data_IF_495890388966
#
_entry.id   IF_495890388966
#
_cell.length_a   1.000
_cell.length_b   1.000
_cell.length_c   1.000
_cell.angle_alpha   90.00
_cell.angle_beta   90.00
_cell.angle_gamma   90.00
#
_symmetry.space_group_name_H-M   'P 1'
#
loop_
_entity.id
_entity.type
_entity.pdbx_description
1 polymer ?
#
# COMPACT_ATOMS: atom_id res chain seq x y z
N UNK A 1 -23.62 -9.98 -30.21
CA UNK A 1 -22.99 -11.08 -29.37
C UNK A 1 -21.40 -10.55 -29.72
N UNK A 2 -20.58 -10.22 -29.09
CA UNK A 2 -19.11 -9.90 -28.75
C UNK A 2 -18.53 -11.54 -28.91
N UNK A 3 -17.87 -11.35 -29.70
CA UNK A 3 -16.78 -13.05 -29.79
C UNK A 3 -16.09 -12.49 -29.08
N UNK A 4 -15.31 -13.24 -27.90
CA UNK A 4 -13.97 -12.91 -27.32
C UNK A 4 -13.02 -14.04 -27.89
N UNK A 5 -12.53 -13.67 -28.39
CA UNK A 5 -10.78 -14.18 -29.29
C UNK A 5 -10.13 -14.72 -28.18
N UNK A 6 -9.53 -16.02 -28.20
CA UNK A 6 -8.65 -16.50 -27.10
C UNK A 6 -7.26 -15.97 -27.28
N UNK A 7 -6.63 -15.53 -26.14
CA UNK A 7 -5.40 -14.38 -25.84
C UNK A 7 -4.00 -15.05 -26.97
N UNK A 8 -4.46 -16.49 -26.90
CA UNK A 8 -3.09 -17.67 -27.14
C UNK A 8 -2.92 -17.24 -29.15
N UNK A 9 -4.09 -16.67 -29.58
CA UNK A 9 -3.76 -16.50 -31.33
C UNK A 9 -3.36 -15.15 -31.18
N UNK A 10 -2.86 -13.95 -30.55
CA UNK A 10 -2.61 -13.00 -30.44
C UNK A 10 -0.65 -12.72 -30.35
N UNK A 11 -0.29 -14.22 -29.15
CA UNK A 11 1.03 -14.04 -29.32
C UNK A 11 1.85 -14.21 -30.53
N UNK A 12 2.01 -15.10 -31.24
CA UNK A 12 2.11 -15.23 -32.90
C UNK A 12 2.89 -14.23 -33.47
N UNK A 13 1.87 -13.38 -33.82
CA UNK A 13 2.67 -12.25 -34.43
C UNK A 13 3.50 -11.17 -33.72
N UNK A 14 4.68 -11.63 -34.13
CA UNK A 14 5.99 -10.64 -34.16
C UNK A 14 5.84 -9.30 -33.30
N UNK A 15 6.60 -9.84 -32.17
CA UNK A 15 6.92 -8.76 -31.32
C UNK A 15 7.84 -9.21 -30.53
N UNK A 16 9.23 -8.63 -31.20
CA UNK A 16 10.45 -8.86 -30.54
C UNK A 16 10.55 -8.23 -29.01
N UNK A 17 10.20 -8.93 -28.35
CA UNK A 17 9.91 -8.83 -26.56
C UNK A 17 12.06 -8.81 -26.81
N UNK A 18 12.22 -8.11 -26.36
CA UNK A 18 13.71 -8.00 -26.06
C UNK A 18 13.66 -8.65 -24.43
N UNK A 19 14.08 -9.64 -24.00
CA UNK A 19 14.20 -9.80 -22.94
C UNK A 19 14.63 -8.75 -21.78
N UNK A 20 14.03 -7.62 -21.35
CA UNK A 20 14.17 -6.36 -20.61
C UNK A 20 14.03 -7.61 -19.35
N UNK A 21 14.86 -7.94 -19.23
CA UNK A 21 15.19 -8.49 -17.32
C UNK A 21 15.00 -7.25 -16.37
N UNK A 22 13.42 -7.28 -15.79
CA UNK A 22 12.79 -6.28 -15.12
C UNK A 22 13.55 -6.45 -13.83
N UNK A 23 14.72 -5.99 -13.93
CA UNK A 23 15.32 -5.91 -12.38
C UNK A 23 14.48 -5.35 -11.48
N UNK A 24 13.50 -5.77 -10.72
CA UNK A 24 13.04 -4.84 -9.51
C UNK A 24 14.04 -4.81 -8.66
N UNK A 25 13.98 -3.20 -8.37
CA UNK A 25 14.80 -3.17 -6.98
C UNK A 25 14.14 -3.21 -5.97
N UNK A 26 14.36 -4.22 -5.56
CA UNK A 26 13.78 -5.04 -4.11
C UNK A 26 13.80 -3.77 -3.35
N UNK A 27 14.79 -3.11 -3.09
CA UNK A 27 14.42 -2.13 -2.24
C UNK A 27 13.36 -0.72 -1.95
N UNK A 28 13.03 -0.75 -3.36
CA UNK A 28 11.74 -0.15 -3.83
C UNK A 28 10.84 -0.96 -3.46
N UNK A 29 10.65 -2.61 -3.69
CA UNK A 29 9.67 -2.96 -3.64
C UNK A 29 8.55 -2.87 -2.04
N UNK A 30 9.02 -2.56 -1.32
CA UNK A 30 8.63 -2.37 0.05
C UNK A 30 7.89 -1.26 0.29
N UNK A 31 8.09 -0.25 -0.26
CA UNK A 31 7.08 1.37 -0.41
C UNK A 31 6.14 1.06 -1.83
N UNK A 32 6.72 0.05 -3.00
CA UNK A 32 5.71 0.06 -3.20
C UNK A 32 3.92 -1.01 -3.15
N UNK A 33 4.74 -2.01 -2.41
CA UNK A 33 3.62 -2.90 -1.42
C UNK A 33 3.01 -2.12 -0.67
N UNK A 34 3.96 -0.96 0.34
CA UNK A 34 2.84 -0.53 1.01
C UNK A 34 1.83 0.29 0.35
N UNK A 35 2.17 1.50 -0.28
CA UNK A 35 1.33 2.01 -0.98
C UNK A 35 0.15 1.33 -1.88
N UNK A 36 0.55 0.44 -2.53
CA UNK A 36 -0.31 -0.38 -2.98
C UNK A 36 -1.34 -0.99 -2.37
N UNK A 37 -1.58 -1.41 -0.86
CA UNK A 37 -2.10 -1.78 0.01
C UNK A 37 -2.46 -0.62 0.44
N UNK A 38 -2.23 0.59 0.94
CA UNK A 38 -2.71 1.90 1.18
C UNK A 38 -3.82 2.10 -0.46
N UNK A 39 -3.98 2.51 -1.48
CA UNK A 39 -4.49 2.62 -2.66
C UNK A 39 -5.25 2.00 -3.45
N UNK A 40 -5.68 0.63 -3.10
CA UNK A 40 -6.34 -0.55 -3.33
C UNK A 40 -7.49 0.20 -3.82
N UNK A 41 -8.51 0.98 -3.62
CA UNK A 41 -9.79 1.24 -3.85
C UNK A 41 -9.48 2.61 -3.89
N UNK A 42 -8.39 3.95 -4.15
CA UNK A 42 -8.30 5.22 -4.47
C UNK A 42 -8.56 5.31 -5.59
N UNK A 43 -9.10 6.49 -6.18
CA UNK A 43 -8.90 7.03 -7.65
C UNK A 43 -7.77 7.43 -8.05
N UNK A 44 -7.07 7.68 -8.76
CA UNK A 44 -5.62 8.35 -9.25
C UNK A 44 -5.52 9.45 -8.54
N UNK A 45 -6.01 10.02 -8.16
CA UNK A 45 -6.04 12.05 -7.70
C UNK A 45 -5.88 11.91 -6.06
N UNK A 46 -6.73 10.66 -5.95
CA UNK A 46 -6.70 10.61 -4.41
C UNK A 46 -5.37 9.75 -3.72
N UNK A 47 -4.74 9.02 -4.48
CA UNK A 47 -3.62 8.13 -4.19
C UNK A 47 -2.64 8.66 -3.08
N UNK A 48 -2.04 8.25 -2.18
CA UNK A 48 -1.13 8.17 -1.05
C UNK A 48 0.22 8.41 -1.49
N UNK A 49 0.86 9.39 -1.82
CA UNK A 49 2.23 9.55 -2.22
C UNK A 49 2.98 9.36 -1.14
N UNK A 50 4.57 8.37 -1.80
CA UNK A 50 5.29 8.26 -0.76
C UNK A 50 5.63 9.22 0.02
N UNK A 51 5.65 10.42 -0.12
CA UNK A 51 6.06 11.19 1.00
C UNK A 51 4.95 11.84 1.91
N UNK A 52 3.58 11.35 1.34
CA UNK A 52 2.51 11.52 2.35
C UNK A 52 2.49 10.42 2.99
N UNK A 53 2.53 9.13 2.99
CA UNK A 53 2.92 7.62 3.58
C UNK A 53 4.02 7.77 4.56
N UNK A 54 5.22 8.52 4.41
CA UNK A 54 6.16 8.83 5.70
C UNK A 54 5.78 9.71 6.63
N UNK A 55 5.06 10.86 6.25
CA UNK A 55 4.15 11.53 7.22
C UNK A 55 3.26 11.11 7.65
N UNK A 56 2.44 10.03 7.20
CA UNK A 56 1.07 9.63 7.95
C UNK A 56 0.94 9.19 9.46
N UNK A 57 2.32 8.65 9.75
CA UNK A 57 2.29 8.36 10.98
C UNK A 57 2.40 9.57 12.12
N UNK A 58 2.92 11.09 11.87
CA UNK A 58 3.29 12.03 12.24
C UNK A 58 2.31 12.33 13.17
N UNK A 59 1.44 12.73 12.78
CA UNK A 59 -0.13 12.94 13.55
C UNK A 59 -1.53 11.90 13.14
N UNK A 60 -2.11 12.16 13.69
CA UNK A 60 -3.66 11.46 13.62
C UNK A 60 -4.05 12.43 12.91
N UNK A 61 -4.75 12.31 11.46
CA UNK A 61 -5.77 13.06 10.75
C UNK A 61 -7.41 12.28 10.61
N UNK A 62 -8.02 12.40 11.15
CA UNK A 62 -9.34 11.52 10.97
C UNK A 62 -9.97 11.35 9.68
N UNK A 63 -9.57 12.33 8.87
CA UNK A 63 -10.12 12.19 7.55
C UNK A 63 -9.11 11.38 6.56
N UNK A 64 -8.36 10.67 7.10
CA UNK A 64 -7.32 9.62 6.86
C UNK A 64 -7.48 7.99 7.51
N UNK A 65 -8.19 8.48 8.07
CA UNK A 65 -8.99 6.79 8.89
C UNK A 65 -8.98 5.71 8.02
N UNK A 66 -9.60 5.83 6.68
CA UNK A 66 -10.05 4.62 5.71
C UNK A 66 -8.34 4.48 5.45
N UNK A 67 -7.39 4.87 5.06
CA UNK A 67 -6.03 4.19 5.22
C UNK A 67 -5.45 4.13 6.37
N UNK A 68 -5.86 4.79 7.67
CA UNK A 68 -5.33 3.91 9.25
C UNK A 68 -6.22 2.36 8.91
N UNK A 69 -7.23 2.28 8.95
CA UNK A 69 -8.16 0.90 8.68
C UNK A 69 -7.26 0.08 7.93
N UNK A 70 -6.81 0.54 6.70
CA UNK A 70 -6.09 -0.53 6.01
C UNK A 70 -4.46 -0.91 6.46
N UNK A 71 -4.21 -0.33 6.60
CA UNK A 71 -2.80 -0.10 7.53
C UNK A 71 -2.65 -1.29 8.97
N UNK A 72 -3.72 -1.02 9.49
CA UNK A 72 -4.31 -2.17 10.64
C UNK A 72 -4.52 -3.24 10.50
N UNK A 73 -5.53 -3.59 9.60
CA UNK A 73 -6.59 -4.66 9.43
C UNK A 73 -6.15 -5.57 8.17
N UNK A 74 -5.96 -4.86 6.82
CA UNK A 74 -5.92 -5.51 5.93
C UNK A 74 -4.71 -5.58 5.27
N UNK A 75 -3.25 -4.72 5.86
CA UNK A 75 -2.36 -5.25 5.59
C UNK A 75 -1.63 -5.83 6.04
N UNK A 76 -0.62 -7.08 5.51
CA UNK A 76 -0.18 -7.96 5.94
C UNK A 76 0.83 -7.00 6.82
N UNK A 77 1.36 -7.62 8.15
CA UNK A 77 1.79 -7.52 9.49
C UNK A 77 3.56 -7.11 8.65
N UNK A 78 4.24 -8.02 7.84
CA UNK A 78 5.60 -8.12 7.31
C UNK A 78 5.51 -6.84 6.44
N UNK A 79 4.57 -6.42 5.77
CA UNK A 79 4.53 -5.35 4.57
C UNK A 79 5.20 -4.11 5.33
N UNK A 80 3.47 -3.82 6.27
CA UNK A 80 3.86 -2.54 7.08
C UNK A 80 5.71 -2.62 8.29
N UNK A 81 5.81 -3.69 8.48
CA UNK A 81 7.03 -3.63 9.58
C UNK A 81 8.30 -3.12 8.38
N UNK A 82 8.42 -3.59 7.30
CA UNK A 82 9.25 -3.86 6.25
C UNK A 82 9.57 -2.20 6.07
N UNK A 83 7.89 -2.11 5.45
CA UNK A 83 7.80 -0.14 5.42
C UNK A 83 9.10 0.57 6.42
N UNK A 84 8.20 0.06 7.76
CA UNK A 84 8.62 1.06 8.80
C UNK A 84 10.30 1.17 9.41
N UNK A 85 10.67 0.05 8.77
CA UNK A 85 12.48 -0.67 9.13
C UNK A 85 12.74 -0.01 7.91
N UNK A 86 12.51 0.47 6.84
CA UNK A 86 13.05 0.80 5.75
C UNK A 86 13.68 2.34 6.01
N UNK A 87 12.30 2.72 6.23
CA UNK A 87 12.07 4.23 6.64
C UNK A 87 12.23 5.09 7.96
N UNK A 88 12.92 4.37 9.07
CA UNK A 88 13.62 4.40 10.36
C UNK A 88 12.05 5.39 11.02
N UNK A 89 10.97 4.68 10.66
CA UNK A 89 9.56 5.00 11.17
C UNK A 89 9.49 4.99 13.00
N UNK A 90 9.14 5.70 13.76
CA UNK A 90 9.80 5.36 15.32
C UNK A 90 7.83 4.67 15.59
N UNK A 91 8.59 3.31 16.14
CA UNK A 91 6.83 2.55 16.45
C UNK A 91 6.49 3.04 17.11
N UNK A 92 6.55 3.72 18.27
CA UNK A 92 5.99 4.60 19.05
C UNK A 92 4.84 5.55 18.44
N UNK A 93 5.26 6.20 16.90
CA UNK A 93 3.99 7.17 16.69
C UNK A 93 3.40 5.99 16.07
N UNK A 94 3.34 4.68 15.30
CA UNK A 94 2.30 4.17 14.37
C UNK A 94 1.60 3.65 15.71
N UNK A 95 2.04 3.60 17.54
CA UNK A 95 1.32 2.89 18.43
C UNK A 95 0.33 3.97 18.78
N UNK A 96 0.91 5.33 18.54
CA UNK A 96 0.28 7.04 18.98
C UNK A 96 -1.31 6.86 17.76
N UNK A 97 -0.78 6.26 16.69
CA UNK A 97 -2.13 6.45 15.43
C UNK A 97 -3.23 5.25 15.75
N UNK A 98 -2.39 3.97 16.16
CA UNK A 98 -3.56 2.85 16.31
C UNK A 98 -4.41 3.53 18.04
N UNK A 99 -4.14 3.87 18.61
CA UNK A 99 -4.73 4.26 19.52
C UNK A 99 -5.84 5.34 19.52
N UNK A 100 -4.81 6.31 18.51
CA UNK A 100 -6.00 7.47 18.35
C UNK A 100 -7.24 7.04 17.55
N UNK A 101 -7.10 5.93 16.44
CA UNK A 101 -7.71 5.59 15.38
C UNK A 101 -8.86 5.16 16.12
N UNK A 102 -8.43 4.00 17.05
CA UNK A 102 -9.61 3.67 18.11
C UNK A 102 -10.18 4.06 19.03
N UNK A 103 -9.73 5.35 19.75
CA UNK A 103 -10.47 6.40 20.51
C UNK A 103 -11.20 7.17 20.01
N UNK A 104 -10.91 7.75 18.65
CA UNK A 104 -11.30 8.69 17.77
C UNK A 104 -12.86 8.59 16.85
N UNK A 105 -12.49 7.08 16.44
CA UNK A 105 -13.70 6.81 16.07
C UNK A 105 -14.09 5.55 15.90
N UNK A 106 -15.64 5.14 15.23
CA UNK A 106 -15.87 3.66 15.77
C UNK A 106 -15.66 2.58 14.93
N UNK A 107 -14.06 2.71 14.72
CA UNK A 107 -13.19 1.51 13.18
C UNK A 107 -13.40 0.82 14.63
N UNK A 108 -13.38 -0.65 14.30
CA UNK A 108 -13.22 -1.69 14.71
C UNK A 108 -11.76 -1.89 14.43
N UNK A 109 -10.55 -2.20 15.01
CA UNK A 109 -9.10 -2.25 14.62
C UNK A 109 -8.40 -3.50 15.45
N UNK A 110 -8.02 -4.17 14.49
CA UNK A 110 -6.86 -5.14 15.11
C UNK A 110 -6.00 -4.88 16.39
N UNK A 111 -5.64 -5.51 17.01
CA UNK A 111 -4.58 -5.20 18.13
C UNK A 111 -3.11 -4.64 17.80
N UNK A 112 -2.36 -3.98 17.91
CA UNK A 112 -1.03 -3.17 17.44
C UNK A 112 0.02 -3.63 18.75
N UNK A 113 0.66 -4.68 18.44
CA UNK A 113 1.36 -4.88 19.93
C UNK A 113 2.94 -4.22 19.67
#
# INVERSE_FOLDING_TARGET
>A
MRRYVRREVLLNNNVNMSNQNITLNHESSYDNKFLAYCNWSFVKDKQLKINEALTIFDKFEKEKSPIYVRIFNEMPRNVLEKFVEKNHINKAKIKSIHAALKEKTSYKVEEYE
#
